data_IF_676200399432
#
_entry.id   IF_676200399432
#
_cell.length_a   1.000
_cell.length_b   1.000
_cell.length_c   1.000
_cell.angle_alpha   90.00
_cell.angle_beta   90.00
_cell.angle_gamma   90.00
#
_symmetry.space_group_name_H-M   'P 1'
#
loop_
_entity.id
_entity.type
_entity.pdbx_description
1 polymer ?
#
# COMPACT_ATOMS: atom_id res chain seq x y z
N UNK A 1 -21.96 26.76 5.91
CA UNK A 1 -21.21 25.64 5.56
C UNK A 1 -21.02 25.34 4.13
N UNK A 2 -19.45 24.85 3.88
CA UNK A 2 -19.44 24.77 2.28
C UNK A 2 -20.51 23.36 2.28
N UNK A 3 -21.23 22.73 1.11
CA UNK A 3 -21.96 22.13 1.06
C UNK A 3 -20.69 21.08 0.11
N UNK A 4 -19.94 20.06 0.59
CA UNK A 4 -19.04 19.88 -0.04
C UNK A 4 -19.70 18.02 -0.26
N UNK A 5 -19.77 17.48 -1.57
CA UNK A 5 -20.44 16.38 -2.30
C UNK A 5 -19.73 14.88 -1.74
N UNK A 6 -20.42 14.11 -0.90
CA UNK A 6 -20.00 12.89 -0.50
C UNK A 6 -18.90 12.33 -1.79
N UNK A 7 -17.74 11.83 -1.51
CA UNK A 7 -16.93 11.08 -2.25
C UNK A 7 -17.28 9.77 -2.58
N UNK A 8 -17.81 9.36 -3.59
CA UNK A 8 -17.52 7.47 -4.29
C UNK A 8 -16.52 6.83 -4.60
N UNK A 9 -16.20 6.22 -3.70
CA UNK A 9 -15.08 5.45 -4.13
C UNK A 9 -15.22 3.82 -4.97
N UNK A 10 -14.85 3.47 -6.07
CA UNK A 10 -13.18 3.85 -6.20
C UNK A 10 -12.88 5.11 -7.23
N UNK A 11 -14.20 5.38 -7.88
CA UNK A 11 -14.47 6.45 -8.59
C UNK A 11 -13.40 7.78 -8.64
N UNK A 12 -13.22 8.42 -7.17
CA UNK A 12 -12.62 9.23 -6.27
C UNK A 12 -11.33 9.14 -6.29
N UNK A 13 -10.97 8.05 -5.77
CA UNK A 13 -9.39 7.20 -5.41
C UNK A 13 -8.28 7.98 -5.76
N UNK A 14 -8.35 8.09 -7.22
CA UNK A 14 -7.16 8.96 -7.98
C UNK A 14 -7.13 10.85 -7.19
N UNK A 15 -8.24 11.17 -6.72
CA UNK A 15 -7.46 12.51 -5.87
C UNK A 15 -6.25 11.95 -4.87
N UNK A 16 -6.10 11.32 -4.24
CA UNK A 16 -5.14 10.41 -3.25
C UNK A 16 -3.98 11.62 -3.43
N UNK A 17 -4.03 11.46 -4.71
CA UNK A 17 -2.59 11.97 -5.48
C UNK A 17 -2.53 13.62 -5.14
N UNK A 18 -3.96 14.09 -4.70
CA UNK A 18 -3.69 15.98 -4.54
C UNK A 18 -3.24 16.00 -3.36
N UNK A 19 -3.35 15.18 -2.48
CA UNK A 19 -2.84 15.21 -0.86
C UNK A 19 -1.17 14.49 -0.56
N UNK A 20 -1.01 13.08 -0.95
CA UNK A 20 0.04 12.45 -1.32
C UNK A 20 0.84 13.26 -2.89
N UNK A 21 1.99 13.66 -2.58
CA UNK A 21 2.96 13.73 -4.04
C UNK A 21 3.45 12.30 -4.18
N UNK A 22 3.48 11.78 -5.19
CA UNK A 22 3.50 10.26 -5.53
C UNK A 22 5.11 10.31 -5.55
N UNK A 23 5.94 11.70 -6.29
CA UNK A 23 7.11 11.88 -6.67
C UNK A 23 7.77 11.99 -5.17
N UNK A 24 7.20 11.94 -4.18
CA UNK A 24 8.25 12.10 -2.60
C UNK A 24 7.71 10.54 -2.47
N UNK A 25 6.54 10.03 -2.17
CA UNK A 25 5.45 9.05 -1.55
C UNK A 25 5.65 7.71 -1.91
N UNK A 26 5.69 7.56 -3.73
CA UNK A 26 5.84 6.24 -4.23
C UNK A 26 6.94 5.20 -3.78
N UNK A 27 8.28 5.85 -3.87
CA UNK A 27 9.35 4.89 -3.81
C UNK A 27 8.99 4.53 -2.21
N UNK A 28 8.68 5.23 -0.93
CA UNK A 28 8.67 4.80 0.42
C UNK A 28 7.57 3.63 0.61
N UNK A 29 6.09 3.78 -0.13
CA UNK A 29 5.60 2.63 -0.45
C UNK A 29 5.80 1.49 -0.62
N UNK A 30 6.14 1.58 -1.62
CA UNK A 30 7.00 0.55 -2.38
C UNK A 30 8.52 -0.16 -1.44
N UNK A 31 9.18 0.27 -0.23
CA UNK A 31 9.81 -0.13 0.20
C UNK A 31 9.18 -0.58 1.65
N UNK A 32 8.24 -0.02 1.44
CA UNK A 32 7.46 -0.45 2.72
C UNK A 32 6.57 -1.83 2.29
N UNK A 33 5.96 -1.72 1.39
CA UNK A 33 5.58 -2.73 0.99
C UNK A 33 6.18 -4.09 0.99
N UNK A 34 7.26 -4.29 -0.26
CA UNK A 34 8.71 -4.89 -0.25
C UNK A 34 9.06 -5.87 1.38
N UNK A 35 9.02 -4.94 2.35
CA UNK A 35 9.79 -4.63 3.79
C UNK A 35 8.42 -5.96 4.28
N UNK A 36 7.01 -5.49 4.63
CA UNK A 36 5.79 -6.70 4.32
C UNK A 36 6.12 -7.56 3.57
N UNK A 37 6.59 -7.63 2.33
CA UNK A 37 6.87 -8.85 1.70
C UNK A 37 7.51 -9.71 2.33
N UNK A 38 9.13 -9.36 2.25
CA UNK A 38 10.27 -9.69 2.91
C UNK A 38 9.56 -10.34 4.82
N UNK A 39 9.20 -9.75 5.48
CA UNK A 39 8.38 -10.69 6.66
C UNK A 39 8.58 -11.15 6.55
N UNK A 40 7.57 -11.10 5.71
CA UNK A 40 5.90 -12.47 5.61
C UNK A 40 6.90 -13.68 5.40
N UNK A 41 7.67 -13.42 4.25
CA UNK A 41 8.42 -14.97 3.40
C UNK A 41 9.24 -15.49 4.56
N UNK A 42 10.02 -14.53 5.23
CA UNK A 42 10.87 -14.78 6.53
C UNK A 42 10.21 -15.59 7.29
N UNK A 43 8.64 -15.30 7.61
CA UNK A 43 7.97 -15.75 9.13
C UNK A 43 7.60 -17.04 8.35
N UNK A 44 6.93 -17.15 7.08
CA UNK A 44 6.53 -18.64 6.82
C UNK A 44 7.35 -19.46 6.17
N UNK A 45 8.74 -18.94 5.73
CA UNK A 45 9.27 -19.90 5.66
C UNK A 45 9.94 -21.31 6.98
N UNK A 46 10.30 -19.77 8.20
CA UNK A 46 10.60 -20.50 9.56
C UNK A 46 9.38 -21.69 9.95
N UNK A 47 8.50 -21.60 9.04
CA UNK A 47 7.23 -22.34 9.81
C UNK A 47 7.60 -23.97 9.44
N UNK A 48 8.47 -24.19 8.38
CA UNK A 48 9.05 -25.03 7.90
C UNK A 48 7.88 -26.22 6.84
N UNK A 49 6.82 -25.70 6.86
CA UNK A 49 5.50 -26.39 5.91
C UNK A 49 5.68 -25.89 4.57
N UNK A 50 5.83 -24.48 4.41
CA UNK A 50 5.67 -23.83 3.44
C UNK A 50 6.97 -23.55 2.82
N UNK A 51 7.49 -23.84 1.58
CA UNK A 51 8.69 -23.76 0.74
C UNK A 51 8.00 -23.36 -0.44
N UNK A 52 9.05 -22.73 -0.97
CA UNK A 52 9.04 -21.93 -2.51
C UNK A 52 9.16 -23.26 -3.97
N UNK A 53 8.96 -24.84 -3.47
CA UNK A 53 9.38 -25.32 -4.69
C UNK A 53 10.10 -26.78 -3.83
#
# INVERSE_FOLDING_TARGET
MSDIAKPSNPNDDWKIWMVVNPSTWLMPILFAVLLIVLTVHTVVLQLGWFTWG
#
